data_IF_838779590274
#
_entry.id   IF_838779590274
#
_cell.length_a   1.000
_cell.length_b   1.000
_cell.length_c   1.000
_cell.angle_alpha   90.00
_cell.angle_beta   90.00
_cell.angle_gamma   90.00
#
_symmetry.space_group_name_H-M   'P 1'
#
loop_
_entity.id
_entity.type
_entity.pdbx_description
1 polymer ?
#
# COMPACT_ATOMS: atom_id res chain seq x y z
N UNK A 1 -15.07 9.22 15.21
CA UNK A 1 -15.41 8.22 14.22
C UNK A 1 -16.07 6.63 14.57
N UNK A 2 -16.96 6.12 14.76
CA UNK A 2 -17.37 5.29 15.33
C UNK A 2 -17.08 4.20 14.28
N UNK A 3 -16.63 4.41 13.23
CA UNK A 3 -15.89 3.08 12.25
C UNK A 3 -17.45 1.93 11.85
N UNK A 4 -18.47 2.19 12.05
CA UNK A 4 -19.78 1.39 11.74
C UNK A 4 -19.64 0.96 10.33
N UNK A 5 -18.73 1.06 9.71
CA UNK A 5 -18.32 0.65 8.36
C UNK A 5 -16.99 0.65 8.41
N UNK A 6 -16.69 -0.61 7.47
CA UNK A 6 -15.19 -0.68 7.13
C UNK A 6 -15.18 -0.46 5.65
N UNK A 7 -14.27 0.23 5.24
CA UNK A 7 -13.95 0.30 3.84
C UNK A 7 -12.69 -0.60 3.01
N UNK A 8 -12.73 -0.52 1.73
CA UNK A 8 -11.52 -1.19 1.01
C UNK A 8 -11.56 0.09 0.06
N UNK A 9 -10.08 -0.20 -0.72
CA UNK A 9 -9.67 0.39 -1.71
C UNK A 9 -9.58 -0.66 -2.70
N UNK A 10 -10.42 -0.63 -4.26
CA UNK A 10 -10.77 -1.48 -5.08
C UNK A 10 -9.76 -0.48 -6.19
N UNK A 11 -8.68 -0.50 -6.38
CA UNK A 11 -7.46 0.13 -7.31
C UNK A 11 -7.22 -0.40 -7.99
N UNK A 12 -6.18 -1.50 -7.44
CA UNK A 12 -5.01 -2.51 -8.32
C UNK A 12 -6.08 -3.58 -9.27
N UNK A 13 -5.76 -3.91 -10.38
CA UNK A 13 -6.41 -4.59 -11.24
C UNK A 13 -5.21 -5.85 -11.89
N UNK A 14 -5.06 -6.77 -12.57
CA UNK A 14 -4.13 -7.75 -13.11
C UNK A 14 -3.47 -6.97 -13.78
N UNK A 15 -3.12 -6.45 -14.93
CA UNK A 15 -2.68 -5.78 -15.45
C UNK A 15 -2.53 -4.69 -14.90
N UNK A 16 -3.60 -3.55 -14.25
CA UNK A 16 -3.20 -2.31 -13.57
C UNK A 16 -2.31 -2.14 -12.14
N UNK A 17 -1.02 -2.39 -11.59
CA UNK A 17 -0.44 -2.05 -10.72
C UNK A 17 0.19 -0.67 -10.84
N UNK A 18 1.31 -0.50 -11.03
CA UNK A 18 2.21 0.64 -11.22
C UNK A 18 1.78 1.32 -11.98
N UNK A 19 0.73 1.25 -13.01
CA UNK A 19 -0.18 2.14 -13.75
C UNK A 19 -1.44 2.35 -13.58
N UNK A 20 -1.47 2.74 -12.22
CA UNK A 20 -2.95 2.56 -11.63
C UNK A 20 -3.98 3.53 -12.58
N UNK A 21 -3.40 4.11 -13.51
CA UNK A 21 -4.36 4.69 -14.47
C UNK A 21 -4.95 4.12 -15.72
N UNK A 22 -4.09 3.09 -15.75
CA UNK A 22 -4.37 1.43 -16.75
C UNK A 22 -5.78 0.62 -16.75
N UNK A 23 -6.36 0.90 -15.27
CA UNK A 23 -7.70 0.51 -14.83
C UNK A 23 -8.39 0.12 -16.51
N UNK A 24 -8.83 -1.31 -16.15
CA UNK A 24 -10.09 -1.80 -17.66
C UNK A 24 -11.32 -1.91 -16.69
N UNK A 25 -11.21 -2.01 -15.02
CA UNK A 25 -12.68 -2.51 -14.54
C UNK A 25 -13.94 -0.92 -14.99
N UNK A 26 -15.00 -1.24 -16.34
CA UNK A 26 -15.79 -0.54 -17.15
C UNK A 26 -17.00 -0.15 -15.99
N UNK A 27 -16.94 0.79 -16.25
CA UNK A 27 -18.88 1.31 -15.46
C UNK A 27 -19.05 2.05 -17.00
N UNK A 28 -20.30 0.96 -17.19
CA UNK A 28 -21.62 1.88 -18.40
C UNK A 28 -22.71 2.61 -17.78
N UNK A 29 -22.16 3.99 -18.27
CA UNK A 29 -24.55 4.32 -17.73
C UNK A 29 -25.10 3.47 -18.16
N UNK A 30 -26.40 3.67 -17.23
CA UNK A 30 -27.57 3.31 -17.14
C UNK A 30 -28.94 4.29 -16.65
N UNK A 31 -30.15 4.44 -16.97
CA UNK A 31 -30.90 4.75 -15.65
C UNK A 31 -30.48 4.75 -14.68
N UNK A 32 -30.45 6.40 -13.84
CA UNK A 32 -30.15 6.28 -12.48
C UNK A 32 -28.64 5.92 -12.19
N UNK A 33 -28.23 5.37 -12.81
CA UNK A 33 -26.67 5.08 -12.22
C UNK A 33 -25.44 4.29 -13.40
N UNK A 34 -24.40 3.22 -12.61
CA UNK A 34 -24.06 2.82 -13.62
C UNK A 34 -23.49 1.33 -13.38
N UNK A 35 -23.55 0.17 -14.88
CA UNK A 35 -23.24 -0.97 -14.68
C UNK A 35 -21.57 -1.29 -14.55
N UNK A 36 -21.29 -1.38 -13.23
CA UNK A 36 -19.76 -1.83 -13.25
C UNK A 36 -19.59 -3.64 -13.40
N UNK A 37 -18.43 -3.96 -14.47
CA UNK A 37 -18.00 -4.72 -14.67
C UNK A 37 -16.23 -5.14 -14.86
N UNK A 38 -16.18 -6.36 -14.23
CA UNK A 38 -14.61 -6.01 -14.13
C UNK A 38 -13.88 -6.84 -12.81
N UNK A 39 -12.89 -6.85 -12.75
CA UNK A 39 -11.70 -6.96 -11.42
C UNK A 39 -11.17 -6.59 -10.88
N UNK A 40 -11.03 -6.32 -9.62
CA UNK A 40 -9.82 -5.92 -8.79
C UNK A 40 -9.17 -7.10 -7.73
N UNK A 41 -7.35 -6.46 -7.80
CA UNK A 41 -7.05 -7.92 -7.05
C UNK A 41 -5.93 -6.81 -6.03
N UNK A 42 -5.66 -7.61 -5.36
CA UNK A 42 -4.64 -7.32 -3.80
C UNK A 42 -5.18 -6.29 -3.15
N UNK A 43 -6.82 -6.57 -3.16
CA UNK A 43 -7.55 -5.63 -2.18
C UNK A 43 -7.69 -6.18 -1.08
N UNK A 44 -6.77 -5.26 0.50
CA UNK A 44 -7.02 -5.63 1.67
C UNK A 44 -8.30 -5.31 2.23
N UNK A 45 -8.39 -6.55 3.01
CA UNK A 45 -9.82 -7.07 3.92
C UNK A 45 -10.97 -6.70 2.97
N UNK A 46 -11.11 -7.07 1.86
CA UNK A 46 -12.46 -7.04 1.12
C UNK A 46 -13.34 -7.77 1.69
N UNK A 47 -13.13 -8.77 2.23
CA UNK A 47 -13.84 -10.04 3.02
C UNK A 47 -14.57 -9.32 4.25
N UNK A 48 -13.97 -8.38 4.84
CA UNK A 48 -15.14 -8.34 5.69
C UNK A 48 -15.50 -6.01 5.17
N UNK A 49 -15.48 -5.88 4.58
CA UNK A 49 -15.88 -4.71 4.26
C UNK A 49 -17.21 -4.32 3.72
N UNK A 50 -17.47 -3.32 4.33
CA UNK A 50 -19.49 -2.98 3.42
C UNK A 50 -19.60 -1.96 2.54
N UNK A 51 -18.26 -1.40 2.22
CA UNK A 51 -18.36 -0.66 1.20
C UNK A 51 -16.90 -0.88 0.56
N UNK A 52 -16.42 -0.39 -0.56
CA UNK A 52 -15.61 -0.38 -1.45
C UNK A 52 -15.29 0.82 -2.34
N UNK A 53 -13.99 1.60 -2.31
CA UNK A 53 -13.84 2.74 -3.11
C UNK A 53 -12.88 2.08 -4.71
N UNK A 54 -13.83 2.49 -5.60
CA UNK A 54 -13.04 2.16 -6.19
C UNK A 54 -12.79 2.99 -8.08
N UNK A 55 -11.27 2.81 -8.95
CA UNK A 55 -11.45 3.45 -9.65
C UNK A 55 -12.22 2.83 -10.89
N UNK A 56 -12.86 3.01 -11.77
CA UNK A 56 -13.25 2.60 -13.30
C UNK A 56 -13.16 3.22 -14.49
N UNK A 57 -13.45 2.97 -15.56
CA UNK A 57 -13.09 3.57 -16.76
C UNK A 57 -14.49 3.37 -16.96
N UNK A 58 -15.10 4.90 -16.95
CA UNK A 58 -16.46 5.63 -17.82
C UNK A 58 -15.98 5.55 -19.30
N UNK A 59 -14.66 6.59 -19.50
CA UNK A 59 -14.84 7.00 -20.69
C UNK A 59 -13.36 6.51 -21.07
N UNK A 60 -13.28 5.30 -22.47
CA UNK A 60 -12.39 4.62 -22.82
C UNK A 60 -11.64 5.14 -23.82
N UNK A 61 -12.79 6.38 -24.39
CA UNK A 61 -11.98 7.10 -26.03
C UNK A 61 -11.00 8.55 -25.67
N UNK A 62 -11.18 8.69 -23.89
CA UNK A 62 -9.96 10.11 -23.84
C UNK A 62 -9.05 9.33 -23.24
N UNK A 63 -7.41 10.72 -22.88
CA UNK A 63 -6.35 9.70 -22.37
C UNK A 63 -6.98 9.12 -20.96
N UNK A 64 -6.32 7.98 -20.64
CA UNK A 64 -6.43 7.06 -19.43
C UNK A 64 -6.21 7.67 -18.47
N UNK A 65 -5.98 9.29 -17.66
CA UNK A 65 -6.30 9.79 -17.15
C UNK A 65 -7.34 10.33 -16.94
N UNK A 66 -8.13 10.91 -17.93
CA UNK A 66 -9.02 11.68 -18.05
C UNK A 66 -10.37 10.76 -17.96
N UNK A 67 -10.26 9.62 -18.06
CA UNK A 67 -11.68 8.87 -18.45
C UNK A 67 -11.87 7.95 -17.27
N UNK A 68 -11.17 8.06 -16.15
CA UNK A 68 -11.50 7.63 -14.83
C UNK A 68 -12.60 8.37 -14.14
N UNK A 69 -13.85 7.42 -13.18
CA UNK A 69 -14.62 8.02 -12.27
C UNK A 69 -14.13 7.09 -10.57
N UNK A 70 -13.96 7.84 -9.84
CA UNK A 70 -13.80 7.65 -8.43
C UNK A 70 -16.06 7.08 -8.36
N UNK A 71 -15.98 5.75 -7.87
CA UNK A 71 -17.25 5.52 -7.23
C UNK A 71 -17.19 4.27 -5.72
N UNK A 72 -18.20 4.92 -4.95
CA UNK A 72 -18.21 3.95 -3.41
C UNK A 72 -19.26 2.95 -4.10
N UNK A 73 -18.94 1.69 -3.81
CA UNK A 73 -19.30 0.39 -4.39
C UNK A 73 -19.94 -0.34 -2.89
N UNK A 74 -20.68 -0.82 -2.71
CA UNK A 74 -21.68 -1.75 -1.67
C UNK A 74 -21.41 -2.94 -2.01
N UNK A 75 -20.02 -3.48 -0.87
CA UNK A 75 -19.28 -5.33 -1.27
C UNK A 75 -20.35 -5.90 -0.96
N UNK A 76 -21.85 -5.65 -0.77
CA UNK A 76 -22.91 -6.72 -0.60
C UNK A 76 -23.69 -6.80 -1.40
N UNK A 77 -23.57 -5.91 -2.71
CA UNK A 77 -24.55 -5.23 -3.91
C UNK A 77 -24.49 -6.55 -4.50
N UNK A 78 -25.77 -7.13 -5.58
CA UNK A 78 -25.81 -8.29 -6.44
C UNK A 78 -24.61 -8.02 -7.45
N UNK A 79 -24.08 -8.87 -7.88
CA UNK A 79 -22.77 -9.20 -8.69
C UNK A 79 -21.39 -9.01 -8.20
N UNK A 80 -21.34 -8.54 -7.13
CA UNK A 80 -20.31 -8.36 -6.13
C UNK A 80 -19.66 -10.39 -5.71
N UNK A 81 -18.60 -10.11 -6.33
CA UNK A 81 -17.84 -11.64 -5.75
C UNK A 81 -16.47 -11.57 -4.96
N UNK A 82 -16.63 -11.44 -3.97
CA UNK A 82 -15.01 -11.51 -3.01
C UNK A 82 -14.05 -12.59 -3.05
N UNK A 83 -12.75 -13.02 -3.74
CA UNK A 83 -12.74 -14.31 -3.19
C UNK A 83 -10.92 -14.08 -2.58
N UNK A 84 -11.22 -14.18 -1.02
CA UNK A 84 -9.42 -14.46 -0.53
C UNK A 84 -8.42 -14.87 -1.43
N UNK A 85 -7.51 -14.39 -1.45
CA UNK A 85 -6.09 -14.49 -1.87
C UNK A 85 -5.34 -15.26 -0.70
N UNK A 86 -4.93 -16.52 -0.58
CA UNK A 86 -3.98 -17.28 0.19
C UNK A 86 -2.74 -16.96 -0.24
N UNK A 87 -1.99 -16.60 0.82
CA UNK A 87 -0.61 -15.86 0.39
C UNK A 87 0.65 -16.75 1.46
N UNK A 88 2.44 -16.42 1.19
CA UNK A 88 3.26 -18.06 1.13
C UNK A 88 3.30 -17.82 2.95
N UNK A 89 2.80 -16.78 3.32
CA UNK A 89 2.31 -17.23 4.89
C UNK A 89 1.12 -17.93 5.75
N UNK A 90 0.74 -18.16 4.57
CA UNK A 90 -1.17 -18.72 4.87
C UNK A 90 -1.87 -17.91 5.46
N UNK A 91 -1.98 -16.60 5.55
CA UNK A 91 -3.05 -15.57 5.61
C UNK A 91 -3.56 -15.93 4.35
N UNK A 92 -4.51 -15.23 4.59
CA UNK A 92 -5.43 -14.02 3.61
C UNK A 92 -6.13 -12.87 3.57
N UNK A 93 -4.91 -11.68 3.63
CA UNK A 93 -5.46 -10.40 3.79
C UNK A 93 -5.91 -10.10 2.83
N UNK A 94 -5.46 -10.38 1.48
CA UNK A 94 -5.77 -9.85 0.33
C UNK A 94 -7.08 -10.58 -0.67
N UNK A 95 -7.54 -9.87 -0.85
CA UNK A 95 -8.71 -10.54 -1.87
C UNK A 95 -8.40 -9.97 -3.77
N UNK A 96 -9.02 -10.99 -4.54
CA UNK A 96 -9.56 -10.64 -5.84
C UNK A 96 -11.10 -10.07 -5.52
N UNK A 97 -11.52 -9.30 -6.24
CA UNK A 97 -12.99 -8.53 -6.32
C UNK A 97 -13.47 -8.79 -7.61
N UNK A 98 -14.07 -9.35 -7.91
CA UNK A 98 -15.10 -9.69 -9.47
C UNK A 98 -16.54 -8.71 -8.82
N UNK A 99 -16.69 -7.86 -10.39
CA UNK A 99 -17.73 -6.93 -10.81
C UNK A 99 -18.29 -7.49 -11.69
N UNK A 100 -19.91 -8.23 -11.92
CA UNK A 100 -20.99 -8.80 -12.59
C UNK A 100 -22.04 -7.55 -13.04
N UNK A 101 -22.17 -6.62 -13.23
CA UNK A 101 -23.57 -6.12 -13.64
C UNK A 101 -23.61 -5.34 -12.32
N UNK A 102 -22.88 -4.82 -11.48
CA UNK A 102 -23.19 -4.28 -10.39
C UNK A 102 -23.52 -3.14 -10.56
N UNK A 103 -24.43 -2.87 -10.12
CA UNK A 103 -25.63 -1.60 -9.92
C UNK A 103 -25.13 -0.58 -9.03
N UNK A 104 -24.35 1.20 -9.30
CA UNK A 104 -23.98 1.67 -8.81
C UNK A 104 -24.79 3.26 -8.93
N UNK A 105 -25.24 3.58 -7.75
CA UNK A 105 -26.03 4.68 -8.00
C UNK A 105 -25.42 6.06 -8.31
N UNK A 106 -25.98 7.19 -8.98
CA UNK A 106 -25.48 8.52 -9.23
C UNK A 106 -24.56 8.95 -7.30
N UNK A 107 -25.36 9.05 -6.95
CA UNK A 107 -25.32 9.15 -5.36
C UNK A 107 -23.82 8.72 -4.95
N UNK A 108 -23.61 7.77 -5.36
CA UNK A 108 -21.89 7.34 -5.17
C UNK A 108 -21.07 7.52 -6.03
N UNK A 109 -21.42 8.23 -6.75
CA UNK A 109 -20.08 8.59 -7.30
C UNK A 109 -19.16 9.54 -7.05
N UNK A 110 -17.80 9.78 -6.68
CA UNK A 110 -17.32 10.23 -6.11
C UNK A 110 -16.46 11.60 -6.72
N UNK A 111 -16.83 12.76 -6.73
CA UNK A 111 -16.17 13.97 -7.73
C UNK A 111 -16.80 13.74 -8.71
N UNK A 112 -16.48 14.49 -9.71
CA UNK A 112 -16.60 14.48 -11.32
C UNK A 112 -16.72 13.69 -11.65
N UNK A 113 -17.74 12.99 -12.82
CA UNK A 113 -17.41 12.02 -14.08
C UNK A 113 -16.49 12.41 -14.99
N UNK A 114 -15.40 11.06 -15.16
CA UNK A 114 -14.15 11.06 -15.93
C UNK A 114 -13.03 11.87 -14.76
N UNK A 115 -13.27 12.33 -13.57
CA UNK A 115 -12.29 12.93 -13.31
C UNK A 115 -11.84 12.71 -11.67
N UNK A 116 -12.31 11.37 -11.45
CA UNK A 116 -12.18 10.26 -10.58
C UNK A 116 -10.28 10.08 -10.35
N UNK A 117 -9.44 9.94 -11.64
CA UNK A 117 -8.18 10.16 -11.34
C UNK A 117 -7.29 11.24 -10.20
N UNK A 118 -7.61 12.63 -9.79
CA UNK A 118 -7.73 13.34 -9.24
C UNK A 118 -8.19 13.12 -7.55
N UNK A 119 -9.31 12.45 -7.98
CA UNK A 119 -9.64 11.75 -6.26
C UNK A 119 -9.00 10.75 -5.78
N UNK A 120 -8.65 9.85 -6.87
CA UNK A 120 -7.39 8.78 -7.04
C UNK A 120 -5.99 9.20 -6.10
N UNK A 121 -5.50 10.79 -6.54
CA UNK A 121 -4.65 10.82 -6.53
C UNK A 121 -4.02 11.16 -5.03
N UNK A 122 -5.31 11.57 -4.52
CA UNK A 122 -5.17 11.94 -3.28
C UNK A 122 -5.35 11.18 -2.04
N UNK A 123 -5.92 10.30 -2.53
CA UNK A 123 -6.40 9.21 -1.69
C UNK A 123 -4.83 7.85 -1.73
N UNK A 124 -4.00 8.00 -2.57
CA UNK A 124 -2.66 7.44 -2.94
C UNK A 124 -2.23 8.63 -2.17
N UNK A 125 -1.74 9.41 -1.85
CA UNK A 125 -1.08 10.77 -1.43
C UNK A 125 -0.90 10.38 -0.14
N UNK A 126 -2.47 10.31 0.53
CA UNK A 126 -2.15 10.13 2.12
C UNK A 126 -2.20 8.58 2.37
N UNK A 127 -2.60 7.75 1.51
CA UNK A 127 -2.18 6.29 1.76
C UNK A 127 -0.34 6.20 1.72
N UNK A 128 0.46 6.95 1.06
CA UNK A 128 1.82 6.61 1.51
C UNK A 128 2.53 7.86 2.41
N UNK A 129 1.72 8.76 2.92
CA UNK A 129 1.82 9.10 4.52
C UNK A 129 1.76 8.57 5.81
N UNK A 130 0.35 7.87 5.30
CA UNK A 130 0.21 6.38 6.22
C UNK A 130 0.94 5.53 6.87
N UNK A 131 1.47 4.71 5.28
CA UNK A 131 2.32 3.36 5.08
C UNK A 131 3.39 4.06 6.02
N UNK A 132 4.25 5.49 4.89
CA UNK A 132 5.41 5.85 5.55
C UNK A 132 5.38 6.34 7.27
N UNK A 133 4.33 6.49 7.67
CA UNK A 133 4.09 6.80 9.15
C UNK A 133 4.08 5.22 10.39
N UNK A 134 5.12 4.38 9.41
CA UNK A 134 4.28 2.74 10.33
C UNK A 134 3.32 2.58 10.83
N UNK A 135 1.58 3.10 9.61
CA UNK A 135 0.66 2.86 10.24
C UNK A 135 0.48 0.92 9.16
N UNK A 136 1.13 0.30 8.69
CA UNK A 136 0.81 -0.82 7.77
C UNK A 136 1.42 -1.97 8.85
N UNK A 137 1.98 -1.65 10.22
CA UNK A 137 2.29 -2.82 10.87
C UNK A 137 3.37 -3.68 10.79
N UNK A 138 4.02 -3.28 9.79
CA UNK A 138 5.48 -4.32 9.30
C UNK A 138 6.76 -3.43 9.73
N UNK A 139 6.76 -2.31 10.86
CA UNK A 139 7.94 -1.90 10.99
C UNK A 139 8.06 -2.55 12.67
N UNK A 140 9.57 -3.12 12.72
CA UNK A 140 9.77 -3.12 13.45
C UNK A 140 10.50 -2.07 14.65
N UNK A 141 10.26 -2.15 15.66
CA UNK A 141 10.63 -1.03 16.69
C UNK A 141 11.90 -1.63 16.57
N UNK A 142 13.37 -0.32 16.74
CA UNK A 142 14.90 -1.05 16.60
C UNK A 142 15.18 -1.43 17.74
N UNK A 143 14.39 -0.93 18.80
CA UNK A 143 14.40 -1.86 19.97
C UNK A 143 14.40 -3.37 20.16
N UNK A 144 13.17 -3.56 19.41
CA UNK A 144 13.01 -5.31 19.53
C UNK A 144 13.99 -5.79 19.25
N UNK A 145 15.61 -5.47 18.32
CA UNK A 145 16.45 -6.30 17.89
C UNK A 145 17.50 -6.81 19.01
N UNK A 146 17.09 -5.63 20.07
CA UNK A 146 18.35 -5.63 21.23
C UNK A 146 18.30 -7.06 22.05
N UNK A 147 17.34 -7.73 22.61
CA UNK A 147 17.19 -8.91 23.09
C UNK A 147 17.60 -9.93 22.00
N UNK A 148 17.24 -10.00 21.22
CA UNK A 148 17.81 -11.51 19.92
C UNK A 148 19.15 -11.24 19.98
N UNK A 149 19.63 -9.95 19.59
CA UNK A 149 21.07 -9.61 20.15
C UNK A 149 21.95 -10.32 21.62
N UNK A 150 21.47 -9.69 22.31
CA UNK A 150 21.64 -10.31 23.20
C UNK A 150 22.08 -11.57 23.43
N UNK A 151 20.63 -12.26 23.52
CA UNK A 151 20.48 -13.96 23.06
C UNK A 151 21.17 -14.45 22.33
N UNK A 152 21.94 -14.37 21.32
CA UNK A 152 22.73 -14.71 20.43
C UNK A 152 23.85 -13.56 19.59
N UNK A 153 24.97 -13.06 20.35
CA UNK A 153 25.67 -11.86 19.60
C UNK A 153 26.33 -12.39 18.69
N UNK A 154 27.11 -13.45 18.75
CA UNK A 154 27.80 -14.55 17.50
C UNK A 154 27.20 -14.77 16.24
N UNK A 155 25.80 -14.73 16.19
CA UNK A 155 25.66 -14.63 14.95
C UNK A 155 25.27 -14.00 14.25
N UNK A 156 25.16 -12.64 14.56
CA UNK A 156 25.01 -11.84 13.45
C UNK A 156 26.33 -11.21 12.90
N UNK A 157 26.11 -11.25 11.39
CA UNK A 157 27.25 -10.47 10.85
C UNK A 157 27.59 -9.13 10.49
N UNK A 158 28.84 -8.67 10.91
CA UNK A 158 28.37 -7.08 11.77
C UNK A 158 28.26 -6.63 13.06
N UNK A 159 27.62 -8.08 13.70
CA UNK A 159 27.53 -7.38 15.50
C UNK A 159 26.80 -6.54 15.65
N UNK A 160 26.99 -6.03 16.66
CA UNK A 160 26.35 -4.91 17.37
C UNK A 160 25.96 -3.16 16.38
N UNK A 161 26.96 -3.02 15.66
CA UNK A 161 27.42 -1.96 15.05
C UNK A 161 26.08 -2.03 14.24
N UNK A 162 25.93 -3.12 13.74
CA UNK A 162 25.15 -3.33 11.88
C UNK A 162 23.24 -3.23 12.79
N UNK A 163 23.04 -3.49 14.48
CA UNK A 163 21.69 -3.35 14.74
C UNK A 163 21.62 -1.67 15.64
N UNK A 164 23.28 -1.28 15.58
CA UNK A 164 22.72 0.31 15.66
C UNK A 164 22.87 1.47 14.97
N UNK A 165 22.92 0.59 13.74
CA UNK A 165 22.99 1.23 12.60
C UNK A 165 21.23 1.61 12.32
N UNK A 166 20.35 -0.04 12.01
CA UNK A 166 19.46 0.06 11.98
C UNK A 166 18.46 0.92 12.83
N UNK A 167 18.82 1.15 14.04
CA UNK A 167 18.37 1.66 15.38
C UNK A 167 18.15 3.22 14.66
N UNK A 168 19.50 3.90 14.43
CA UNK A 168 19.75 5.40 13.84
C UNK A 168 18.67 5.79 12.43
N UNK A 169 18.58 4.77 12.03
CA UNK A 169 17.70 4.45 10.56
C UNK A 169 16.72 4.69 10.60
N UNK A 170 16.01 3.87 11.17
CA UNK A 170 14.52 3.77 11.74
C UNK A 170 14.02 4.98 13.29
N UNK A 171 15.32 5.37 13.24
CA UNK A 171 14.79 6.62 14.40
C UNK A 171 14.79 7.92 13.50
N UNK A 172 15.82 7.86 12.57
CA UNK A 172 15.68 9.29 11.04
C UNK A 172 14.21 9.11 10.73
N UNK A 173 13.70 7.74 10.39
CA UNK A 173 12.16 8.11 9.17
C UNK A 173 11.05 8.36 10.48
N UNK A 174 10.78 8.13 11.83
CA UNK A 174 10.24 8.56 12.78
C UNK A 174 10.27 10.32 13.27
N UNK A 175 11.40 10.96 12.60
CA UNK A 175 11.61 12.16 12.55
C UNK A 175 11.58 13.27 11.37
N UNK A 176 11.39 12.33 10.33
CA UNK A 176 10.79 12.69 9.33
C UNK A 176 9.73 12.81 9.24
N UNK A 177 8.30 11.92 9.71
CA UNK A 177 7.54 11.52 9.88
C UNK A 177 6.79 12.48 10.88
N UNK A 178 7.21 13.08 12.28
CA UNK A 178 6.78 13.72 12.70
C UNK A 178 7.43 15.10 12.24
N UNK A 179 8.49 15.54 11.36
CA UNK A 179 8.49 16.67 10.39
C UNK A 179 7.10 16.87 9.66
N UNK A 180 6.78 15.93 8.71
CA UNK A 180 5.60 15.75 7.90
C UNK A 180 4.22 16.20 8.68
N UNK A 181 4.17 15.49 10.04
CA UNK A 181 3.23 15.75 11.09
C UNK A 181 3.02 17.19 11.36
N UNK A 182 3.87 17.65 11.51
CA UNK A 182 3.92 19.15 11.89
C UNK A 182 3.68 19.88 11.29
N UNK A 183 4.25 19.73 10.15
CA UNK A 183 3.73 20.74 8.80
C UNK A 183 2.29 20.77 8.44
N UNK A 184 2.15 19.69 8.56
CA UNK A 184 -0.01 19.40 8.27
C UNK A 184 -0.52 19.72 9.14
N UNK A 185 0.08 20.04 10.52
CA UNK A 185 -0.74 20.86 11.65
C UNK A 185 -0.86 22.25 11.72
N UNK A 186 0.60 22.77 10.90
CA UNK A 186 0.74 24.39 10.57
C UNK A 186 -0.39 24.46 9.18
N UNK A 187 -0.76 23.82 8.40
CA UNK A 187 -2.06 24.06 7.66
C UNK A 187 -1.19 23.80 6.53
N UNK A 188 0.19 23.29 6.14
CA UNK A 188 0.80 22.90 5.34
C UNK A 188 0.37 21.38 4.43
N UNK A 189 0.73 21.75 3.34
CA UNK A 189 0.17 20.49 2.05
C UNK A 189 0.95 19.48 2.27
N UNK A 190 0.35 18.32 2.06
CA UNK A 190 1.42 16.88 1.96
C UNK A 190 2.75 17.64 0.98
N UNK A 191 3.87 16.66 1.41
CA UNK A 191 5.17 17.16 0.86
C UNK A 191 5.18 16.03 -0.09
N UNK A 192 6.66 15.92 -0.93
CA UNK A 192 6.62 14.67 -1.45
C UNK A 192 7.85 13.54 -0.51
N UNK A 193 7.75 14.10 0.55
CA UNK A 193 8.57 13.23 1.55
C UNK A 193 7.97 11.87 2.28
N UNK A 194 6.88 12.01 1.93
CA UNK A 194 5.49 10.73 2.05
C UNK A 194 6.57 9.60 1.28
N UNK A 195 7.15 9.88 -0.41
CA UNK A 195 7.80 8.58 -0.92
C UNK A 195 8.94 8.65 -0.35
N UNK A 196 9.93 9.42 0.10
CA UNK A 196 11.25 8.83 0.35
C UNK A 196 11.15 8.32 2.00
N UNK A 197 10.18 8.25 2.89
CA UNK A 197 9.76 7.86 3.95
C UNK A 197 9.30 5.98 3.95
N UNK A 198 8.65 6.01 2.60
CA UNK A 198 7.42 5.09 2.60
C UNK A 198 8.86 4.24 1.79
N UNK A 199 9.79 4.69 0.49
CA UNK A 199 11.20 4.20 0.33
C UNK A 199 12.19 3.83 1.37
N UNK A 200 12.47 4.15 2.26
CA UNK A 200 13.33 4.03 3.24
C UNK A 200 13.12 3.03 4.05
N UNK A 201 11.54 3.26 4.70
CA UNK A 201 11.31 2.27 5.33
C UNK A 201 11.23 0.88 4.93
N UNK A 202 10.77 0.67 4.00
CA UNK A 202 10.44 -0.55 2.63
C UNK A 202 12.39 -0.94 2.83
N UNK A 203 13.15 -0.38 2.96
CA UNK A 203 14.78 -0.85 2.96
C UNK A 203 15.58 -1.00 4.34
N UNK A 204 15.08 -0.22 5.13
CA UNK A 204 15.41 -0.27 6.76
C UNK A 204 14.01 -1.63 7.54
N UNK A 205 12.88 -2.16 6.88
CA UNK A 205 12.25 -3.06 6.95
C UNK A 205 13.37 -4.83 6.04
N UNK A 206 13.88 -4.56 5.23
CA UNK A 206 14.43 -5.80 4.69
C UNK A 206 15.54 -5.92 5.49
N UNK A 207 16.40 -4.75 6.00
CA UNK A 207 17.41 -4.90 6.91
C UNK A 207 17.07 -5.10 8.14
N UNK A 208 16.36 -5.07 8.85
CA UNK A 208 15.51 -5.43 10.44
C UNK A 208 15.72 -7.39 10.00
N UNK A 209 14.81 -7.41 8.90
CA UNK A 209 14.17 -9.30 8.71
C UNK A 209 15.68 -10.06 8.38
N UNK A 210 16.61 -9.27 7.53
CA UNK A 210 17.95 -9.81 7.47
C UNK A 210 18.51 -9.92 8.90
N UNK A 211 18.35 -8.93 9.91
CA UNK A 211 19.25 -9.12 10.92
C UNK A 211 18.60 -10.16 11.70
N UNK A 212 17.24 -10.63 12.30
CA UNK A 212 16.50 -11.51 12.94
C UNK A 212 16.67 -12.22 12.54
N UNK A 213 16.29 -12.86 11.23
CA UNK A 213 16.32 -14.41 10.49
C UNK A 213 18.26 -14.97 10.93
N UNK A 214 19.34 -14.04 10.85
CA UNK A 214 20.48 -14.10 11.15
C UNK A 214 20.75 -14.69 12.65
N UNK A 215 20.19 -13.76 13.89
CA UNK A 215 20.23 -14.12 14.76
C UNK A 215 19.29 -15.04 15.66
N UNK A 216 18.23 -15.50 14.56
CA UNK A 216 17.41 -16.89 14.92
C UNK A 216 17.87 -17.96 14.46
N UNK A 217 18.71 -17.75 13.45
CA UNK A 217 19.39 -19.07 12.76
C UNK A 217 18.42 -19.78 12.48
N UNK A 218 18.75 -21.89 12.35
CA UNK A 218 17.75 -22.28 11.68
C UNK A 218 16.23 -22.24 12.71
N UNK A 219 15.78 -21.31 13.31
CA UNK A 219 14.66 -21.03 13.63
C UNK A 219 13.64 -20.49 13.13
N UNK A 220 14.24 -19.39 12.63
CA UNK A 220 13.66 -18.18 11.26
C UNK A 220 13.09 -19.20 10.26
N UNK A 221 13.47 -20.33 9.75
CA UNK A 221 13.20 -21.13 8.79
C UNK A 221 11.52 -22.16 9.73
N UNK A 222 11.18 -21.33 10.50
CA UNK A 222 9.40 -22.44 10.86
C UNK A 222 8.70 -21.05 11.40
N UNK A 223 7.53 -21.11 11.13
CA UNK A 223 6.52 -20.54 11.38
C UNK A 223 5.55 -20.80 12.54
N UNK A 224 6.30 -21.16 14.08
CA UNK A 224 6.22 -21.81 15.01
C UNK A 224 7.64 -21.57 15.82
N UNK A 225 7.48 -21.05 17.24
CA UNK A 225 8.34 -21.34 17.84
C UNK A 225 9.45 -19.63 17.83
N UNK A 226 10.62 -19.51 18.61
CA UNK A 226 11.66 -18.72 18.61
C UNK A 226 11.34 -17.82 17.52
N UNK A 227 11.51 -18.42 16.11
CA UNK A 227 11.90 -17.98 14.45
C UNK A 227 10.40 -17.49 14.05
N UNK A 228 9.13 -17.75 14.57
CA UNK A 228 8.03 -17.66 14.26
C UNK A 228 7.73 -15.50 13.42
N UNK A 229 8.63 -15.28 14.64
CA UNK A 229 8.21 -14.19 13.93
C UNK A 229 9.24 -13.29 12.88
N UNK A 230 10.69 -13.82 12.81
CA UNK A 230 11.93 -13.67 11.91
C UNK A 230 10.96 -14.19 10.32
N UNK A 231 10.34 -15.28 10.35
CA UNK A 231 9.59 -16.11 8.94
C UNK A 231 8.18 -15.45 8.65
N UNK A 232 7.68 -14.52 9.68
CA UNK A 232 6.63 -13.93 9.67
C UNK A 232 6.90 -12.74 8.31
N UNK A 233 7.87 -11.95 8.70
CA UNK A 233 8.84 -10.83 8.31
C UNK A 233 9.33 -11.07 7.04
N UNK A 234 10.04 -12.43 6.97
CA UNK A 234 10.66 -12.81 5.84
C UNK A 234 9.34 -13.14 4.96
N UNK A 235 8.26 -13.81 4.93
CA UNK A 235 7.48 -13.79 4.06
C UNK A 235 6.61 -12.67 3.41
N UNK A 236 6.64 -11.65 4.23
CA UNK A 236 5.61 -10.72 4.52
C UNK A 236 5.98 -9.18 3.74
N UNK A 237 7.80 -9.14 3.96
CA UNK A 237 7.82 -7.69 4.08
C UNK A 237 8.34 -7.38 2.66
N UNK A 238 8.66 -8.27 1.92
CA UNK A 238 8.76 -8.13 0.44
C UNK A 238 7.42 -7.80 0.26
N UNK A 239 6.35 -7.91 0.12
CA UNK A 239 5.03 -6.96 0.24
C UNK A 239 5.05 -5.10 0.18
N UNK A 240 5.88 -4.44 1.47
CA UNK A 240 6.50 -3.76 1.50
C UNK A 240 7.09 -2.42 0.18
N UNK A 241 7.80 -3.50 -0.65
CA UNK A 241 8.53 -2.95 -1.82
C UNK A 241 7.19 -2.58 -3.09
N UNK A 242 6.46 -3.01 -2.66
CA UNK A 242 5.46 -3.04 -3.92
C UNK A 242 4.19 -2.12 -3.29
N UNK A 243 3.72 -2.35 -2.44
CA UNK A 243 2.32 -1.59 -1.97
C UNK A 243 2.81 -0.20 -1.40
N UNK A 244 1.86 0.68 -2.17
CA UNK A 244 1.60 2.07 -1.96
C UNK A 244 2.41 2.61 -2.90
N UNK A 245 2.82 1.92 -4.04
CA UNK A 245 3.46 2.25 -5.10
C UNK A 245 5.28 1.72 -4.77
N UNK A 246 5.67 0.93 -5.69
CA UNK A 246 6.96 0.06 -6.01
C UNK A 246 8.30 1.42 -5.47
N UNK A 247 9.15 0.47 -4.93
CA UNK A 247 10.51 0.85 -4.48
C UNK A 247 11.18 1.89 -5.99
N UNK A 248 10.67 1.39 -7.34
CA UNK A 248 11.17 2.36 -8.43
C UNK A 248 9.71 3.28 -8.40
N UNK A 249 8.51 3.38 -8.45
CA UNK A 249 7.67 4.06 -8.15
C UNK A 249 8.64 5.59 -7.30
N UNK A 250 8.61 4.90 -6.20
CA UNK A 250 9.28 6.55 -5.39
C UNK A 250 10.12 6.58 -5.76
N UNK A 251 11.55 6.14 -6.25
CA UNK A 251 12.66 6.41 -7.07
C UNK A 251 12.29 7.31 -8.20
N UNK A 252 11.37 7.24 -8.77
CA UNK A 252 10.85 8.24 -10.37
C UNK A 252 10.15 10.20 -8.73
N UNK A 253 9.30 9.21 -8.30
CA UNK A 253 8.81 10.26 -7.57
C UNK A 253 9.81 11.30 -7.04
N UNK A 254 10.88 11.05 -6.36
CA UNK A 254 11.78 11.48 -5.73
C UNK A 254 12.52 11.87 -6.70
N UNK A 255 13.11 11.70 -7.44
CA UNK A 255 13.75 11.94 -9.19
C UNK A 255 13.29 13.35 -9.65
N UNK A 256 11.61 13.06 -9.68
CA UNK A 256 11.05 14.41 -10.78
C UNK A 256 10.50 15.21 -9.74
N UNK A 257 9.90 14.83 -8.22
CA UNK A 257 9.74 15.95 -7.94
C UNK A 257 10.46 16.68 -6.54
N UNK A 258 11.27 15.95 -6.11
CA UNK A 258 12.72 16.73 -5.11
C UNK A 258 13.58 16.78 -5.48
N UNK A 259 14.23 15.92 -6.71
CA UNK A 259 15.28 16.50 -7.18
C UNK A 259 15.34 17.56 -8.42
N UNK A 260 13.97 17.47 -8.86
CA UNK A 260 13.66 18.18 -10.36
C UNK A 260 14.73 17.46 -11.57
N UNK A 261 15.13 16.47 -11.70
CA UNK A 261 15.21 15.62 -12.53
C UNK A 261 14.14 15.26 -14.05
N UNK A 262 14.65 15.21 -14.93
CA UNK A 262 13.70 15.38 -15.90
C UNK A 262 12.85 13.94 -16.07
N UNK A 263 11.72 13.71 -16.74
CA UNK A 263 10.86 12.67 -16.08
C UNK A 263 11.56 11.81 -17.45
N UNK A 264 11.20 10.30 -17.23
CA UNK A 264 11.54 9.34 -18.39
C UNK A 264 11.19 9.63 -19.51
N UNK A 265 11.27 9.71 -20.58
CA UNK A 265 10.73 9.80 -22.19
C UNK A 265 9.77 8.21 -22.22
N UNK A 266 10.42 6.90 -21.82
CA UNK A 266 10.03 6.10 -21.69
C UNK A 266 8.56 6.03 -21.12
N UNK A 267 8.76 6.91 -20.24
CA UNK A 267 6.77 6.92 -19.05
C UNK A 267 5.86 7.72 -19.83
N UNK A 268 5.65 7.71 -20.90
CA UNK A 268 4.77 8.33 -21.22
C UNK A 268 2.89 8.04 -21.18
#
# INVERSE_FOLDING_TARGET
>A
LDQEVIWCQLFSEPDAGSDAAGVKTKATRVDGGWLVNGQKVWTSGAHYSGMGFATVRTNPDVPKHDGITMMAIDMHAEGVEVRPLKMTNGGSEFNEVFFNDVFVPDDDVVGPVDGGWTVARSTLGNESVSIGGGGGGMSLPGAALVPALDANPDRLTGGAPRVGRYIAEHQAIGLLNLRAANRAVAGGEPGPEGAMTKLVLSEVGHEATAILTELNGPDAAFMDGAGAMSNQLVLMHRAMSIAGGTSEIKRNQIGERILGLPRDPLLK
#
